data_IF_615784617531
#
_entry.id   IF_615784617531
#
_cell.length_a   1.000
_cell.length_b   1.000
_cell.length_c   1.000
_cell.angle_alpha   90.00
_cell.angle_beta   90.00
_cell.angle_gamma   90.00
#
_symmetry.space_group_name_H-M   'P 1'
#
loop_
_entity.id
_entity.type
_entity.pdbx_description
1 polymer ?
#
# COMPACT_ATOMS: atom_id res chain seq x y z
N UNK A 1 1.08 13.84 -23.99
CA UNK A 1 0.43 12.32 -24.30
C UNK A 1 1.01 11.43 -23.39
N UNK A 2 0.75 10.64 -21.87
CA UNK A 2 0.89 9.96 -21.24
C UNK A 2 0.30 8.69 -20.82
N UNK A 3 0.00 8.08 -21.70
CA UNK A 3 -0.46 6.73 -22.08
C UNK A 3 -0.30 5.99 -20.07
N UNK A 4 -1.18 6.14 -19.08
CA UNK A 4 -1.22 5.20 -18.11
C UNK A 4 -1.40 4.07 -18.52
N UNK A 5 -0.26 3.33 -18.94
CA UNK A 5 -0.71 1.78 -18.83
C UNK A 5 -1.60 1.09 -17.57
N UNK A 6 -2.66 0.22 -17.62
CA UNK A 6 -3.12 0.41 -16.97
C UNK A 6 -2.90 -0.49 -15.45
N UNK A 7 -1.89 0.23 -14.75
CA UNK A 7 -1.68 -0.31 -13.41
C UNK A 7 -2.39 -0.45 -12.77
N UNK A 8 -2.89 -1.49 -12.39
CA UNK A 8 -3.27 -1.91 -10.91
C UNK A 8 -2.87 -1.51 -9.35
N UNK A 9 -3.82 -1.30 -8.19
CA UNK A 9 -3.17 -0.63 -7.05
C UNK A 9 -3.44 -2.01 -6.02
N UNK A 10 -2.28 -2.37 -5.18
CA UNK A 10 -2.69 -3.24 -4.13
C UNK A 10 -2.59 -2.29 -3.01
N UNK A 11 -4.03 -3.05 -2.46
CA UNK A 11 -4.47 -2.46 -1.10
C UNK A 11 -3.34 -3.07 0.40
N UNK A 12 -2.89 -2.60 0.93
CA UNK A 12 -2.59 -3.25 2.57
C UNK A 12 -3.58 -2.61 3.50
N UNK A 13 -4.16 -1.87 3.91
CA UNK A 13 -4.88 -1.26 4.45
C UNK A 13 -5.68 -0.41 4.81
N UNK A 14 -6.69 0.40 5.14
CA UNK A 14 -6.81 1.41 5.19
C UNK A 14 -6.89 2.26 6.74
N UNK A 15 -6.39 3.10 6.84
CA UNK A 15 -6.47 4.37 8.10
C UNK A 15 -7.33 4.95 7.98
N UNK A 16 -7.59 5.66 9.57
CA UNK A 16 -7.97 7.36 9.81
C UNK A 16 -7.13 8.26 9.61
N UNK A 17 -7.36 9.41 8.56
CA UNK A 17 -7.15 10.42 8.37
C UNK A 17 -7.00 10.44 6.95
N UNK A 18 -7.58 12.27 6.44
CA UNK A 18 -6.99 12.15 5.26
C UNK A 18 -5.68 12.39 4.52
N UNK A 19 -4.67 12.11 5.25
CA UNK A 19 -3.32 12.75 4.99
C UNK A 19 -2.68 11.80 3.96
N UNK A 20 -2.33 12.73 2.89
CA UNK A 20 -1.42 11.96 1.81
C UNK A 20 -0.03 11.56 2.43
N UNK A 21 0.19 10.70 2.46
CA UNK A 21 1.56 10.49 3.44
C UNK A 21 2.15 9.23 2.20
N UNK A 22 4.00 9.08 1.57
CA UNK A 22 4.36 7.92 1.03
C UNK A 22 5.52 7.36 2.26
N UNK A 23 5.35 6.49 2.45
CA UNK A 23 5.95 5.51 3.55
C UNK A 23 7.43 5.09 3.30
N UNK A 24 8.28 5.02 4.07
CA UNK A 24 9.22 4.49 3.74
C UNK A 24 9.92 2.90 3.93
N UNK A 25 8.56 2.31 3.34
CA UNK A 25 8.09 0.56 3.36
C UNK A 25 8.52 0.40 1.58
N UNK A 26 8.63 -0.67 1.48
CA UNK A 26 8.62 -1.61 0.09
C UNK A 26 7.35 -2.64 -0.27
N UNK A 27 6.78 -2.30 -1.18
CA UNK A 27 5.54 -2.97 -1.52
C UNK A 27 5.84 -4.21 -2.21
N UNK A 28 5.00 -4.73 -2.88
CA UNK A 28 4.85 -5.60 -3.83
C UNK A 28 6.10 -5.21 -4.65
N UNK A 29 6.50 -6.25 -5.24
CA UNK A 29 7.37 -6.22 -6.38
C UNK A 29 8.48 -4.74 -6.06
N UNK A 30 8.64 -4.24 -4.89
CA UNK A 30 9.83 -3.84 -4.49
C UNK A 30 8.89 -1.72 -4.98
N UNK A 31 7.56 -1.81 -4.82
CA UNK A 31 6.99 -0.74 -5.32
C UNK A 31 7.17 0.32 -4.50
N UNK A 32 7.02 1.60 -4.25
CA UNK A 32 6.56 2.37 -3.40
C UNK A 32 5.22 2.54 -2.75
N UNK A 33 5.11 2.50 -1.48
CA UNK A 33 3.82 2.50 -0.44
C UNK A 33 3.64 3.93 -0.01
N UNK A 34 2.18 4.36 0.06
CA UNK A 34 1.17 5.30 -0.71
C UNK A 34 0.19 5.46 0.11
N UNK A 35 -0.55 6.75 0.80
CA UNK A 35 -1.57 7.11 0.64
C UNK A 35 -2.62 6.95 -0.23
N UNK A 36 -4.19 6.99 -0.63
CA UNK A 36 -4.65 7.57 -1.15
C UNK A 36 -5.94 7.98 -0.57
N UNK A 37 -6.00 9.29 -0.68
CA UNK A 37 -7.60 9.82 0.32
C UNK A 37 -8.31 9.86 0.01
N UNK A 38 -9.69 9.90 0.82
CA UNK A 38 -11.24 9.90 0.53
C UNK A 38 -11.88 10.24 1.79
N UNK A 39 -12.33 11.40 1.49
CA UNK A 39 -13.15 11.91 3.31
C UNK A 39 -12.39 11.57 4.15
N UNK A 40 -13.04 10.92 5.27
CA UNK A 40 -12.04 11.03 6.23
C UNK A 40 -11.25 9.63 6.39
N UNK A 41 -11.05 8.82 5.47
CA UNK A 41 -10.61 7.60 5.51
C UNK A 41 -9.03 8.00 4.60
N UNK A 42 -7.69 7.26 4.72
CA UNK A 42 -7.07 7.22 3.52
C UNK A 42 -6.30 5.16 3.03
N UNK A 43 -6.47 5.34 2.09
CA UNK A 43 -6.35 3.92 1.45
C UNK A 43 -4.53 3.79 1.57
N UNK A 44 -3.88 2.74 2.38
CA UNK A 44 -2.39 2.51 1.92
C UNK A 44 -2.42 1.58 0.65
N UNK A 45 -1.66 1.67 -0.41
CA UNK A 45 -1.70 1.05 -1.20
C UNK A 45 0.18 1.42 -2.26
N UNK A 46 0.04 0.54 -2.70
CA UNK A 46 1.20 0.46 -4.08
C UNK A 46 0.96 0.15 -5.13
N UNK A 47 1.41 0.69 -6.60
CA UNK A 47 1.42 0.42 -7.60
C UNK A 47 1.54 -1.55 -8.05
N UNK A 48 0.91 -1.66 -8.98
CA UNK A 48 1.10 -2.78 -9.57
C UNK A 48 0.94 -2.97 -10.78
N UNK A 49 1.83 -3.83 -11.68
CA UNK A 49 2.03 -4.23 -13.36
C UNK A 49 0.92 -5.30 -13.32
N UNK A 50 0.24 -5.71 -12.35
CA UNK A 50 -1.10 -6.55 -12.80
C UNK A 50 -2.70 -6.03 -12.33
N UNK A 51 -3.72 -6.73 -12.68
CA UNK A 51 -4.79 -6.81 -12.23
C UNK A 51 -5.12 -7.67 -11.49
N UNK A 52 -4.77 -8.78 -11.64
CA UNK A 52 -4.54 -9.88 -10.55
C UNK A 52 -3.31 -10.62 -9.65
N UNK A 53 -3.31 -11.04 -8.69
CA UNK A 53 -1.88 -11.51 -8.45
C UNK A 53 -2.24 -13.21 -7.38
N UNK A 54 -1.15 -13.98 -7.82
CA UNK A 54 -1.45 -14.83 -6.94
C UNK A 54 -0.73 -14.65 -5.60
N UNK A 55 -1.38 -15.95 -4.85
CA UNK A 55 -0.69 -15.88 -3.18
C UNK A 55 0.38 -16.71 -3.44
N UNK A 56 1.64 -16.05 -4.02
CA UNK A 56 2.82 -16.42 -3.75
C UNK A 56 3.52 -16.23 -2.28
N UNK A 57 4.47 -17.05 -1.77
CA UNK A 57 4.91 -16.24 -0.78
C UNK A 57 5.81 -15.19 -0.90
N UNK A 58 6.04 -14.67 -1.67
CA UNK A 58 7.14 -13.21 -1.52
C UNK A 58 6.11 -12.19 -1.45
N UNK A 59 4.68 -12.70 -2.16
CA UNK A 59 3.69 -11.44 -2.49
C UNK A 59 3.32 -11.33 -0.81
N UNK A 60 3.05 -12.44 0.35
CA UNK A 60 2.43 -13.07 1.18
C UNK A 60 3.59 -11.92 2.35
N UNK A 61 4.99 -12.43 1.73
CA UNK A 61 5.53 -11.61 2.87
C UNK A 61 6.03 -10.07 2.62
N UNK A 62 5.60 -9.45 1.82
CA UNK A 62 5.98 -8.21 1.05
C UNK A 62 4.57 -7.48 1.67
N UNK A 63 3.10 -8.09 1.61
CA UNK A 63 2.43 -7.64 2.52
C UNK A 63 2.55 -7.37 3.92
N UNK A 64 3.01 -8.54 4.73
CA UNK A 64 3.28 -8.84 5.94
C UNK A 64 4.19 -8.17 6.60
N UNK A 65 4.96 -7.57 5.78
CA UNK A 65 6.29 -6.51 6.08
C UNK A 65 5.78 -5.13 6.05
N UNK A 66 4.61 -4.96 4.92
CA UNK A 66 4.22 -3.67 4.99
C UNK A 66 3.39 -3.32 6.52
N UNK A 67 2.30 -4.19 6.59
CA UNK A 67 1.55 -4.21 7.80
C UNK A 67 2.49 -3.78 8.71
N UNK A 68 3.44 -4.72 8.99
CA UNK A 68 4.64 -4.61 10.37
C UNK A 68 4.91 -3.70 10.05
N UNK A 69 5.22 -2.78 9.42
CA UNK A 69 6.27 -1.11 9.43
C UNK A 69 4.62 -0.38 9.51
N UNK A 70 3.26 -0.64 8.93
CA UNK A 70 2.51 0.69 9.35
C UNK A 70 2.31 -0.07 10.79
N UNK A 71 2.06 -0.80 11.10
CA UNK A 71 1.89 -1.12 12.70
C UNK A 71 3.29 -0.16 13.51
N UNK A 72 4.07 -0.19 13.25
CA UNK A 72 5.53 0.35 13.86
C UNK A 72 5.32 1.84 13.99
N UNK A 73 4.37 2.46 13.19
CA UNK A 73 4.77 3.90 12.93
C UNK A 73 2.90 4.24 13.08
N UNK A 74 2.07 3.46 13.33
CA UNK A 74 0.59 3.73 13.56
C UNK A 74 1.08 4.22 15.23
N UNK A 75 1.41 5.08 15.92
CA UNK A 75 1.17 5.70 17.58
C UNK A 75 -0.10 4.63 17.94
N UNK A 76 0.54 3.40 18.62
CA UNK A 76 -0.22 2.54 19.58
C UNK A 76 -1.04 2.39 20.08
N UNK A 77 -2.02 3.35 19.91
CA UNK A 77 -3.24 3.14 20.76
C UNK A 77 -4.40 1.78 20.60
N UNK A 78 -3.33 1.07 21.33
CA UNK A 78 -4.87 -0.01 21.65
C UNK A 78 -5.57 0.22 23.04
#
# INVERSE_FOLDING_TARGET
MTQLARSGRYLYAVVPGPVEQVYALKGLEGKAVYTITNGKVAAVVSDIPYQKIRPERRHLAAQQAVLKGLLSQADALL
#
